data_IF_515269345508
#
_entry.id   IF_515269345508
#
_cell.length_a   1.000
_cell.length_b   1.000
_cell.length_c   1.000
_cell.angle_alpha   90.00
_cell.angle_beta   90.00
_cell.angle_gamma   90.00
#
_symmetry.space_group_name_H-M   'P 1'
#
loop_
_entity.id
_entity.type
_entity.pdbx_description
1 polymer ?
#
# COMPACT_ATOMS: atom_id res chain seq x y z
N UNK A 1 -7.45 20.69 8.41
CA UNK A 1 -6.13 20.26 7.68
C UNK A 1 -6.65 19.10 7.07
N UNK A 2 -6.12 18.79 5.11
CA UNK A 2 -7.30 17.69 5.13
C UNK A 2 -7.27 16.40 5.66
N UNK A 3 -6.69 16.09 6.64
CA UNK A 3 -6.83 15.19 7.88
C UNK A 3 -8.23 14.69 8.57
N UNK A 4 -8.75 16.10 8.70
CA UNK A 4 -9.92 16.73 9.76
C UNK A 4 -11.03 16.35 8.59
N UNK A 5 -10.85 16.53 7.31
CA UNK A 5 -12.25 15.74 6.32
C UNK A 5 -12.19 14.79 6.36
N UNK A 6 -10.88 14.64 6.02
CA UNK A 6 -11.00 12.35 5.80
C UNK A 6 -11.26 11.91 7.08
N UNK A 7 -11.30 12.41 8.34
CA UNK A 7 -11.63 11.79 9.70
C UNK A 7 -13.31 12.00 9.84
N UNK A 8 -13.96 12.95 9.51
CA UNK A 8 -15.28 13.66 9.14
C UNK A 8 -16.34 12.33 8.67
N UNK A 9 -15.43 12.00 7.37
CA UNK A 9 -16.20 11.13 6.46
C UNK A 9 -15.68 9.70 6.99
N UNK A 10 -14.96 9.61 7.54
CA UNK A 10 -14.68 7.70 8.39
C UNK A 10 -15.97 7.96 9.16
N UNK A 11 -15.85 9.14 9.91
CA UNK A 11 -17.18 9.58 11.09
C UNK A 11 -18.24 9.73 11.03
N UNK A 12 -18.33 9.44 9.12
CA UNK A 12 -19.96 9.43 8.72
C UNK A 12 -20.14 10.90 9.19
N UNK A 13 -19.51 12.07 9.53
CA UNK A 13 -20.16 13.74 10.24
C UNK A 13 -20.33 13.93 8.58
N UNK A 14 -19.82 14.11 7.52
CA UNK A 14 -20.00 14.78 6.25
C UNK A 14 -19.77 13.92 5.41
N UNK A 15 -20.82 13.64 4.04
CA UNK A 15 -20.81 12.90 2.95
C UNK A 15 -19.94 13.62 1.97
N UNK A 16 -18.17 12.85 1.39
CA UNK A 16 -17.42 13.51 0.51
C UNK A 16 -18.50 13.54 -0.87
N UNK A 17 -18.26 14.95 -1.19
CA UNK A 17 -18.67 15.08 -2.92
C UNK A 17 -18.76 13.84 -3.59
N UNK A 18 -19.24 13.55 -4.74
CA UNK A 18 -18.71 12.39 -5.62
C UNK A 18 -17.91 12.30 -6.16
N UNK A 19 -17.45 13.55 -6.69
CA UNK A 19 -16.06 13.78 -7.19
C UNK A 19 -14.85 13.83 -6.09
N UNK A 20 -15.25 13.91 -4.97
CA UNK A 20 -13.93 13.69 -3.95
C UNK A 20 -13.87 12.29 -3.78
N UNK A 21 -14.96 11.30 -3.45
CA UNK A 21 -14.96 10.05 -3.34
C UNK A 21 -14.47 8.98 -4.73
N UNK A 22 -14.80 9.29 -6.11
CA UNK A 22 -13.87 9.23 -6.66
C UNK A 22 -12.44 9.36 -6.96
N UNK A 23 -12.14 10.22 -6.97
CA UNK A 23 -10.88 11.11 -6.24
C UNK A 23 -9.77 9.92 -5.57
N UNK A 24 -10.72 10.16 -4.35
CA UNK A 24 -10.15 8.87 -3.30
C UNK A 24 -9.85 7.47 -3.61
N UNK A 25 -11.46 7.11 -4.20
CA UNK A 25 -10.83 5.77 -5.22
C UNK A 25 -10.06 5.51 -5.70
N UNK A 26 -9.58 6.38 -6.60
CA UNK A 26 -8.39 6.52 -7.81
C UNK A 26 -7.31 6.26 -6.89
N UNK A 27 -6.89 6.91 -5.85
CA UNK A 27 -5.68 7.08 -4.95
C UNK A 27 -5.33 5.73 -4.23
N UNK A 28 -6.21 5.53 -3.10
CA UNK A 28 -6.34 4.63 -2.94
C UNK A 28 -6.94 2.80 -2.90
N UNK A 29 -7.58 2.97 -3.85
CA UNK A 29 -8.53 1.73 -4.81
C UNK A 29 -9.53 1.38 -3.65
N UNK A 30 -9.76 0.42 -4.15
CA UNK A 30 -11.29 -0.18 -3.66
C UNK A 30 -11.60 -0.38 -2.07
N UNK A 31 -10.28 -0.69 -1.65
CA UNK A 31 -10.14 -0.83 0.05
C UNK A 31 -10.23 0.22 0.69
N UNK A 32 -10.30 2.02 0.22
CA UNK A 32 -11.18 2.96 0.28
C UNK A 32 -12.62 2.71 0.40
N UNK A 33 -13.12 2.54 -0.66
CA UNK A 33 -14.25 2.24 -0.59
C UNK A 33 -15.38 1.80 0.63
N UNK A 34 -14.53 -0.01 0.47
CA UNK A 34 -14.64 -0.71 1.72
C UNK A 34 -14.89 -0.26 2.87
N UNK A 35 -13.79 0.87 3.50
CA UNK A 35 -13.77 1.47 4.96
C UNK A 35 -15.42 2.35 4.68
N UNK A 36 -15.66 3.49 4.04
CA UNK A 36 -16.51 4.03 3.86
C UNK A 36 -18.18 3.46 4.18
N UNK A 37 -18.16 2.02 3.90
CA UNK A 37 -19.38 1.60 4.17
C UNK A 37 -19.41 0.77 5.42
N UNK A 38 -20.70 0.75 5.86
CA UNK A 38 -20.89 0.30 6.86
C UNK A 38 -20.57 -1.19 6.69
N UNK A 39 -21.33 -1.85 5.65
CA UNK A 39 -21.72 -3.01 5.36
C UNK A 39 -21.37 -3.01 3.88
N UNK A 40 -19.97 -2.85 3.50
CA UNK A 40 -19.46 -3.71 2.36
C UNK A 40 -19.81 -4.75 1.86
N UNK A 41 -20.61 -4.76 0.16
CA UNK A 41 -21.20 -5.74 -0.35
C UNK A 41 -19.64 -6.77 -0.99
N UNK A 42 -20.08 -8.08 -1.04
CA UNK A 42 -18.99 -8.67 -0.51
C UNK A 42 -17.85 -8.82 -2.17
N UNK A 43 -18.59 -8.36 -3.30
CA UNK A 43 -17.75 -8.28 -4.64
C UNK A 43 -16.83 -6.93 -4.33
N UNK A 44 -17.08 -6.19 -3.17
CA UNK A 44 -15.96 -5.28 -3.02
C UNK A 44 -14.56 -5.59 -2.02
N UNK A 45 -15.29 -6.43 -0.77
CA UNK A 45 -14.80 -7.08 -0.42
C UNK A 45 -13.38 -8.15 -1.26
N UNK A 46 -14.00 -8.53 -2.14
CA UNK A 46 -12.88 -9.25 -3.15
C UNK A 46 -11.68 -8.58 -3.77
N UNK A 47 -12.28 -7.09 -4.02
CA UNK A 47 -11.79 -6.66 -5.27
C UNK A 47 -10.73 -5.87 -4.22
N UNK A 48 -11.06 -5.77 -3.03
CA UNK A 48 -10.16 -4.93 -1.93
C UNK A 48 -9.14 -6.22 -1.65
N UNK A 49 -9.18 -7.38 -1.25
CA UNK A 49 -8.21 -8.38 -1.39
C UNK A 49 -7.20 -8.63 -2.43
N UNK A 50 -8.00 -8.68 -3.42
CA UNK A 50 -6.91 -8.65 -4.85
C UNK A 50 -6.27 -7.59 -5.26
N UNK A 51 -6.80 -6.37 -4.51
CA UNK A 51 -5.80 -5.52 -5.11
C UNK A 51 -4.31 -5.40 -4.12
N UNK A 52 -4.90 -5.51 -3.19
CA UNK A 52 -4.01 -5.56 -1.64
C UNK A 52 -3.06 -6.76 -1.83
N UNK A 53 -3.50 -7.61 -2.54
CA UNK A 53 -2.61 -8.95 -3.09
C UNK A 53 -1.72 -8.71 -4.49
N UNK A 54 -2.12 -7.54 -5.05
CA UNK A 54 -1.44 -7.04 -6.27
C UNK A 54 -0.17 -6.00 -5.45
N UNK A 55 -0.62 -5.09 -4.32
CA UNK A 55 0.28 -4.25 -4.03
C UNK A 55 1.36 -5.26 -3.14
N UNK A 56 0.93 -5.84 -2.61
CA UNK A 56 1.93 -6.96 -1.85
C UNK A 56 2.89 -7.66 -2.57
N UNK A 57 2.30 -8.05 -3.54
CA UNK A 57 3.79 -8.61 -4.98
C UNK A 57 4.68 -7.99 -5.50
N UNK A 58 3.86 -6.42 -5.84
CA UNK A 58 4.39 -5.49 -6.54
C UNK A 58 5.83 -4.96 -5.59
N UNK A 59 5.25 -4.73 -4.31
CA UNK A 59 6.38 -4.28 -3.31
C UNK A 59 7.50 -5.81 -3.04
N UNK A 60 7.50 -7.09 -3.06
CA UNK A 60 7.76 -8.09 -2.72
C UNK A 60 8.62 -7.97 -4.31
N UNK A 61 8.31 -7.91 -5.39
CA UNK A 61 9.21 -7.67 -6.69
C UNK A 61 10.03 -5.86 -6.46
N UNK A 62 9.70 -5.26 -6.17
CA UNK A 62 11.07 -4.07 -5.67
C UNK A 62 11.52 -4.43 -4.72
N UNK A 63 11.07 -5.20 -3.98
CA UNK A 63 12.33 -5.30 -2.37
C UNK A 63 13.30 -6.33 -3.43
N UNK A 64 12.75 -7.35 -3.61
CA UNK A 64 13.95 -8.18 -4.58
C UNK A 64 14.82 -7.61 -5.36
N UNK A 65 14.19 -6.79 -6.37
CA UNK A 65 15.32 -6.25 -7.43
C UNK A 65 16.48 -5.27 -6.86
N UNK A 66 15.96 -4.51 -5.13
CA UNK A 66 16.84 -3.85 -4.29
C UNK A 66 18.12 -4.74 -4.20
N UNK A 67 17.78 -6.11 -3.98
CA UNK A 67 18.27 -6.99 -2.78
C UNK A 67 19.46 -7.37 -4.07
N UNK A 68 19.06 -7.80 -4.86
CA UNK A 68 19.39 -8.05 -5.65
C UNK A 68 20.84 -7.19 -6.50
N UNK A 69 20.36 -5.99 -6.66
CA UNK A 69 21.32 -4.79 -6.75
C UNK A 69 22.50 -4.43 -5.73
N UNK A 70 22.09 -5.16 -4.51
CA UNK A 70 22.89 -4.68 -3.72
C UNK A 70 23.99 -5.84 -3.39
N UNK A 71 23.48 -7.20 -4.26
CA UNK A 71 24.10 -8.58 -3.76
C UNK A 71 25.26 -8.32 -4.89
N UNK A 72 24.86 -7.88 -6.34
CA UNK A 72 25.77 -7.14 -7.44
C UNK A 72 26.76 -6.22 -6.93
N UNK A 73 26.47 -5.64 -5.74
CA UNK A 73 27.69 -4.33 -5.56
C UNK A 73 28.63 -4.98 -4.75
N UNK A 74 27.92 -6.08 -4.03
CA UNK A 74 29.10 -6.80 -2.92
C UNK A 74 30.19 -7.33 -3.16
N UNK A 75 31.30 -6.57 -3.08
CA UNK A 75 32.66 -7.39 -3.80
C UNK A 75 32.76 -8.73 -3.42
N UNK A 76 33.35 -9.01 -4.83
CA UNK A 76 33.55 -10.46 -4.53
C UNK A 76 35.15 -10.76 -3.87
N UNK A 77 34.74 -11.17 -2.59
CA UNK A 77 36.13 -11.17 -1.46
C UNK A 77 35.79 -10.82 -0.14
N UNK A 78 34.89 -10.19 0.46
CA UNK A 78 35.10 -9.66 2.02
C UNK A 78 34.75 -11.08 2.70
N UNK A 79 35.49 -11.45 3.06
CA UNK A 79 34.93 -12.84 4.36
C UNK A 79 35.15 -12.14 5.36
N UNK A 80 33.80 -12.20 5.80
CA UNK A 80 34.13 -11.71 7.58
C UNK A 80 35.45 -12.41 8.26
N UNK A 81 36.67 -11.85 8.89
CA UNK A 81 36.73 -12.82 9.23
C UNK A 81 38.61 -12.48 9.48
N UNK A 82 38.91 -11.42 8.79
CA UNK A 82 40.59 -11.72 8.79
C UNK A 82 40.73 -10.15 9.62
N UNK A 83 40.92 -10.04 11.06
CA UNK A 83 41.83 -9.02 11.39
C UNK A 83 42.78 -8.97 11.54
N UNK A 84 44.05 -8.21 10.75
CA UNK A 84 45.44 -8.03 11.21
C UNK A 84 45.26 -7.67 12.75
N UNK A 85 46.49 -8.56 13.09
CA UNK A 85 47.42 -8.22 14.36
C UNK A 85 47.98 -6.94 14.28
#
# INVERSE_FOLDING_TARGET
>A
MPIDTATKWLSREALPNGRTLLLMICVYGPEFLAACLRDPPEWLQIAATEADQRRLEAKLAAVKAQLERRRRWRIPGLRAGERPA
#
